data_IF_941852611163
#
_entry.id   IF_941852611163
#
_cell.length_a   1.000
_cell.length_b   1.000
_cell.length_c   1.000
_cell.angle_alpha   90.00
_cell.angle_beta   90.00
_cell.angle_gamma   90.00
#
_symmetry.space_group_name_H-M   'P 1'
#
loop_
_entity.id
_entity.type
_entity.pdbx_description
1 polymer ?
#
# COMPACT_ATOMS: atom_id res chain seq x y z
N UNK A 1 1.52 4.61 -3.86
CA UNK A 1 1.67 4.31 -2.48
C UNK A 1 2.17 5.36 -1.50
N UNK A 2 1.59 5.46 -0.83
CA UNK A 2 2.21 6.62 0.63
C UNK A 2 2.40 5.90 1.71
N UNK A 3 2.89 7.08 2.46
CA UNK A 3 3.04 6.73 4.31
C UNK A 3 2.95 7.47 5.12
N UNK A 4 3.64 8.78 5.28
CA UNK A 4 3.57 10.01 6.37
C UNK A 4 2.88 11.19 5.35
N UNK A 5 2.27 11.94 6.13
CA UNK A 5 2.05 13.32 5.68
C UNK A 5 2.35 14.41 6.61
N UNK A 6 2.55 15.83 5.92
CA UNK A 6 3.27 16.64 6.70
C UNK A 6 4.45 16.79 7.80
N UNK A 7 5.25 15.67 7.58
CA UNK A 7 6.31 15.18 8.46
C UNK A 7 8.05 15.67 7.70
N UNK A 8 8.48 16.49 7.27
CA UNK A 8 9.38 17.22 6.19
C UNK A 8 10.69 16.32 6.75
N UNK A 9 10.73 15.67 8.34
CA UNK A 9 11.98 15.14 8.29
C UNK A 9 12.10 13.63 7.49
N UNK A 10 11.54 13.01 6.89
CA UNK A 10 11.37 12.05 6.22
C UNK A 10 10.84 11.79 4.84
N UNK A 11 11.90 12.54 4.25
CA UNK A 11 11.66 13.22 2.96
C UNK A 11 11.08 12.21 2.06
N UNK A 12 11.40 10.22 2.24
CA UNK A 12 11.72 9.48 1.78
C UNK A 12 10.39 8.59 1.56
N UNK A 13 9.47 8.87 2.73
CA UNK A 13 8.48 8.32 3.23
C UNK A 13 7.36 9.20 3.35
N UNK A 14 7.38 10.47 3.42
CA UNK A 14 7.17 11.65 3.21
C UNK A 14 6.08 12.49 2.12
N UNK A 15 5.38 12.93 2.27
CA UNK A 15 4.36 14.05 1.30
C UNK A 15 3.52 15.48 1.62
N UNK A 16 3.78 16.03 1.41
CA UNK A 16 2.90 17.79 1.79
C UNK A 16 1.63 17.96 1.79
N UNK A 17 0.53 18.26 2.49
CA UNK A 17 -1.06 17.62 2.42
C UNK A 17 -0.91 18.17 1.05
N UNK A 18 -0.78 19.45 0.97
CA UNK A 18 -1.30 20.48 -0.58
C UNK A 18 -0.96 19.28 -1.42
N UNK A 19 0.42 19.14 -1.60
CA UNK A 19 0.79 18.19 -3.18
C UNK A 19 -0.37 16.89 -3.16
N UNK A 20 -0.07 15.97 -1.56
CA UNK A 20 -1.52 15.47 -1.93
C UNK A 20 -2.84 15.40 -2.56
N UNK A 21 -2.85 16.75 -2.18
CA UNK A 21 -4.84 17.47 -2.38
C UNK A 21 -4.44 17.82 -3.55
N UNK A 22 -3.24 17.34 -4.25
CA UNK A 22 -3.30 18.03 -5.61
C UNK A 22 -3.12 16.81 -7.00
N UNK A 23 -2.63 15.80 -6.17
CA UNK A 23 -2.47 14.18 -6.96
C UNK A 23 -4.05 13.37 -6.52
N UNK A 24 -5.28 14.02 -5.94
CA UNK A 24 -5.88 13.89 -5.46
C UNK A 24 -6.94 14.27 -7.14
N UNK A 25 -7.08 15.75 -6.81
CA UNK A 25 -7.39 16.78 -7.82
C UNK A 25 -7.22 15.81 -9.24
N UNK A 26 -5.94 15.92 -9.93
CA UNK A 26 -5.62 15.34 -10.57
C UNK A 26 -5.94 14.24 -11.42
N UNK A 27 -6.03 13.09 -10.33
CA UNK A 27 -7.14 11.66 -10.51
C UNK A 27 -8.42 12.13 -10.73
N UNK A 28 -9.04 12.84 -9.82
CA UNK A 28 -10.61 13.44 -9.97
C UNK A 28 -11.13 13.83 -11.48
N UNK A 29 -9.82 14.59 -12.25
CA UNK A 29 -9.78 15.44 -13.74
C UNK A 29 -9.59 14.48 -14.49
N UNK A 30 -8.75 12.90 -13.95
CA UNK A 30 -8.37 12.40 -15.14
C UNK A 30 -9.65 11.21 -15.44
N UNK A 31 -9.17 10.38 -16.64
CA UNK A 31 -9.93 9.75 -17.48
C UNK A 31 -10.37 8.14 -16.17
N UNK A 32 -9.78 8.10 -15.09
CA UNK A 32 -9.53 7.02 -13.90
C UNK A 32 -10.49 7.20 -13.09
N UNK A 33 -11.26 6.04 -12.71
CA UNK A 33 -11.98 6.02 -11.39
C UNK A 33 -11.26 5.54 -10.36
N UNK A 34 -11.37 5.82 -8.84
CA UNK A 34 -11.17 5.53 -8.05
C UNK A 34 -11.61 3.62 -7.43
N UNK A 35 -10.56 2.77 -7.33
CA UNK A 35 -11.14 1.58 -7.01
C UNK A 35 -11.25 1.32 -6.01
N UNK A 36 -12.55 0.92 -5.20
CA UNK A 36 -13.01 0.78 -3.69
C UNK A 36 -12.01 -0.25 -3.91
N UNK A 37 -11.75 -0.72 -2.27
CA UNK A 37 -10.61 -1.63 -2.61
C UNK A 37 -10.87 -3.13 -1.96
N UNK A 38 -12.11 -3.00 -1.41
CA UNK A 38 -13.11 -4.08 -1.26
C UNK A 38 -13.74 -4.87 -2.65
N UNK A 39 -13.52 -4.28 -3.36
CA UNK A 39 -13.96 -4.82 -4.70
C UNK A 39 -12.42 -5.19 -6.08
N UNK A 40 -10.99 -5.17 -4.94
CA UNK A 40 -10.36 -5.51 -5.70
C UNK A 40 -10.16 -6.73 -6.01
N UNK A 41 -10.40 -8.54 -5.39
CA UNK A 41 -10.25 -9.41 -6.11
C UNK A 41 -11.39 -9.26 -7.47
N UNK A 42 -12.63 -9.07 -7.41
CA UNK A 42 -13.38 -8.92 -8.06
C UNK A 42 -12.91 -8.14 -9.60
N UNK A 43 -12.42 -7.22 -9.38
CA UNK A 43 -11.86 -6.17 -10.34
C UNK A 43 -10.63 -6.66 -10.88
N UNK A 44 -9.65 -7.29 -10.14
CA UNK A 44 -8.45 -8.01 -9.98
C UNK A 44 -8.90 -9.31 -11.46
N UNK A 45 -9.83 -9.70 -11.47
CA UNK A 45 -10.52 -11.17 -12.83
C UNK A 45 -11.20 -10.72 -14.03
N UNK A 46 -11.61 -9.45 -14.19
CA UNK A 46 -12.74 -8.92 -15.14
C UNK A 46 -11.54 -8.03 -16.34
N UNK A 47 -11.27 -8.96 -17.02
CA UNK A 47 -10.80 -7.76 -18.13
C UNK A 47 -11.25 -6.63 -18.52
N UNK A 48 -10.59 -5.33 -18.26
CA UNK A 48 -11.10 -4.44 -18.25
C UNK A 48 -10.65 -3.19 -19.47
N UNK A 49 -11.67 -2.29 -19.60
CA UNK A 49 -12.08 -1.14 -20.92
C UNK A 49 -11.54 0.10 -20.10
N UNK A 50 -11.79 -0.04 -18.23
CA UNK A 50 -12.04 1.11 -18.09
C UNK A 50 -10.76 0.97 -16.78
N UNK A 51 -9.55 2.10 -17.19
CA UNK A 51 -8.50 2.39 -15.75
C UNK A 51 -9.23 2.72 -14.67
N UNK A 52 -8.61 2.10 -13.68
CA UNK A 52 -8.75 2.69 -12.13
C UNK A 52 -7.67 2.48 -11.74
N UNK A 53 -7.32 3.36 -10.48
CA UNK A 53 -6.65 4.00 -9.59
C UNK A 53 -6.86 2.98 -8.22
N UNK A 54 -6.16 2.83 -7.71
CA UNK A 54 -6.13 1.86 -6.39
C UNK A 54 -5.27 3.22 -5.52
N UNK A 55 -5.46 3.65 -4.32
CA UNK A 55 -4.82 4.60 -3.28
C UNK A 55 -3.98 3.89 -2.01
N UNK A 56 -2.62 3.44 -2.08
CA UNK A 56 -2.31 2.65 -0.85
C UNK A 56 -1.68 3.32 0.17
N UNK A 57 -1.97 3.15 1.70
CA UNK A 57 -0.77 3.73 2.58
C UNK A 57 -0.47 2.65 3.23
N UNK A 58 0.77 2.64 3.71
CA UNK A 58 1.52 1.60 4.48
C UNK A 58 1.97 2.60 6.08
N UNK A 59 2.63 1.26 6.77
CA UNK A 59 3.32 1.19 7.99
C UNK A 59 2.12 1.93 9.08
N UNK A 60 0.99 2.56 8.85
CA UNK A 60 -0.36 2.79 9.91
C UNK A 60 0.82 4.26 10.90
N UNK A 61 1.22 5.35 10.16
CA UNK A 61 1.86 6.45 10.55
C UNK A 61 0.61 7.44 11.07
N UNK A 62 0.78 7.87 12.62
CA UNK A 62 -0.02 8.81 13.03
C UNK A 62 -0.29 9.96 12.39
N UNK A 63 0.83 10.76 11.57
CA UNK A 63 0.35 11.73 10.43
C UNK A 63 -0.60 11.50 9.64
N UNK A 64 -0.65 10.07 9.33
CA UNK A 64 -2.09 10.12 8.05
C UNK A 64 -3.05 10.19 8.85
N UNK A 65 -3.39 9.64 9.95
CA UNK A 65 -4.85 9.78 10.91
C UNK A 65 -4.90 11.16 10.91
N UNK A 66 -4.00 12.17 11.32
CA UNK A 66 -4.16 13.32 12.10
C UNK A 66 -4.26 14.29 10.19
N UNK A 67 -3.71 14.11 9.27
CA UNK A 67 -4.01 14.95 8.48
C UNK A 67 -4.28 14.82 7.30
N UNK A 68 -4.42 13.38 7.10
CA UNK A 68 -4.67 13.12 5.44
C UNK A 68 -6.30 12.21 5.35
N UNK A 69 -6.30 11.66 6.66
CA UNK A 69 -7.79 10.86 6.81
C UNK A 69 -8.92 11.48 6.69
N UNK A 70 -8.96 13.02 7.94
CA UNK A 70 -10.31 13.83 7.66
C UNK A 70 -10.32 14.30 5.98
N UNK A 71 -9.50 14.48 5.35
CA UNK A 71 -9.40 14.40 4.20
C UNK A 71 -10.48 13.80 3.43
N UNK A 72 -9.46 12.22 3.37
CA UNK A 72 -10.48 11.31 2.63
C UNK A 72 -11.67 10.94 3.10
N UNK A 73 -11.42 11.26 3.75
CA UNK A 73 -13.19 10.54 5.05
C UNK A 73 -14.00 11.84 4.37
N UNK A 74 -13.78 12.87 4.38
CA UNK A 74 -14.76 13.96 3.47
C UNK A 74 -14.87 13.50 2.11
N UNK A 75 -13.90 13.44 1.75
CA UNK A 75 -14.02 13.23 0.22
C UNK A 75 -14.50 11.57 -0.37
N UNK A 76 -14.69 10.71 0.63
CA UNK A 76 -14.87 9.39 0.20
C UNK A 76 -13.93 9.04 -0.68
N UNK A 77 -12.87 9.17 -0.79
CA UNK A 77 -11.50 9.16 -1.80
C UNK A 77 -11.42 6.89 -0.94
N UNK A 78 -11.37 6.47 -1.68
CA UNK A 78 -11.20 4.91 -1.11
C UNK A 78 -10.09 4.48 -1.32
N UNK A 79 -9.27 3.91 -0.27
CA UNK A 79 -7.77 3.07 -0.08
C UNK A 79 -7.51 2.30 0.88
N UNK A 80 -6.75 1.16 0.48
CA UNK A 80 -5.88 0.14 1.57
C UNK A 80 -4.69 0.86 2.21
N UNK A 81 -5.34 0.72 3.59
CA UNK A 81 -4.14 0.81 4.94
C UNK A 81 -3.54 -0.15 5.46
N UNK A 82 -2.03 -0.65 5.00
CA UNK A 82 -1.62 -1.40 5.30
C UNK A 82 -0.43 -1.34 6.76
N UNK A 83 -1.12 -2.24 7.84
CA UNK A 83 -0.64 -1.92 9.45
C UNK A 83 0.52 -2.89 9.58
N UNK A 84 1.53 -2.97 10.22
CA UNK A 84 2.17 -3.36 10.66
C UNK A 84 1.84 -3.29 12.52
N UNK A 85 1.74 -4.70 13.09
CA UNK A 85 0.90 -4.59 14.73
C UNK A 85 1.76 -4.29 15.60
N UNK A 86 3.23 -4.54 15.64
CA UNK A 86 4.08 -3.80 16.65
C UNK A 86 3.99 -2.42 17.05
N UNK A 87 4.24 -1.48 16.00
CA UNK A 87 4.43 -0.15 15.91
C UNK A 87 2.92 0.44 16.41
N UNK A 88 1.41 -0.39 16.30
CA UNK A 88 0.76 0.34 16.67
C UNK A 88 0.27 0.70 18.21
N UNK A 89 0.24 2.07 18.60
CA UNK A 89 0.04 2.45 19.90
C UNK A 89 1.52 3.03 20.54
N UNK A 90 2.42 2.87 19.78
CA UNK A 90 4.03 3.70 19.89
C UNK A 90 3.71 5.00 19.33
N UNK A 91 4.70 5.95 19.51
CA UNK A 91 5.19 7.25 19.58
C UNK A 91 5.19 7.44 17.77
N UNK A 92 4.78 8.29 17.49
CA UNK A 92 4.36 8.11 15.60
C UNK A 92 3.29 7.45 14.96
N UNK A 93 2.66 6.50 15.56
CA UNK A 93 1.95 5.46 15.07
C UNK A 93 0.36 5.40 15.42
N UNK A 94 -0.57 5.09 14.50
CA UNK A 94 -1.88 5.05 15.20
C UNK A 94 -2.43 4.30 16.38
N UNK A 95 -3.54 4.07 16.80
CA UNK A 95 -3.59 3.32 18.07
C UNK A 95 -4.60 2.41 17.21
N UNK A 96 -4.98 1.21 17.87
CA UNK A 96 -6.14 0.60 17.21
C UNK A 96 -7.55 1.15 17.43
N UNK A 97 -7.70 2.07 18.53
CA UNK A 97 -9.04 2.46 18.26
C UNK A 97 -9.48 3.42 16.72
N UNK A 98 -8.07 4.38 16.40
CA UNK A 98 -7.98 5.15 15.28
C UNK A 98 -8.32 4.02 14.05
N UNK A 99 -7.42 2.68 14.08
CA UNK A 99 -7.63 2.30 13.10
C UNK A 99 -9.04 1.48 13.19
N UNK A 100 -9.87 1.15 13.92
CA UNK A 100 -10.84 1.10 14.15
C UNK A 100 -11.87 1.91 13.62
N UNK A 101 -11.61 3.29 14.19
CA UNK A 101 -12.72 4.11 13.11
C UNK A 101 -12.26 4.09 11.83
N UNK A 102 -11.39 3.91 10.93
CA UNK A 102 -10.68 4.12 9.75
C UNK A 102 -11.46 3.19 8.76
N UNK A 103 -11.39 1.54 9.48
CA UNK A 103 -11.90 0.48 9.76
C UNK A 103 -13.75 0.72 9.01
N UNK A 104 -14.60 1.01 9.81
CA UNK A 104 -16.09 1.58 9.58
C UNK A 104 -16.25 1.92 8.26
N UNK A 105 -15.38 2.58 7.55
CA UNK A 105 -15.81 2.81 6.22
C UNK A 105 -16.03 2.08 5.12
N UNK A 106 -17.04 2.36 4.50
CA UNK A 106 -16.96 1.31 3.37
C UNK A 106 -16.52 1.09 2.20
N UNK A 107 -15.23 2.48 2.00
CA UNK A 107 -14.11 2.52 1.01
C UNK A 107 -12.80 2.31 1.52
N UNK A 108 -12.62 1.74 2.36
CA UNK A 108 -11.62 1.57 3.55
C UNK A 108 -11.28 0.11 3.46
N UNK A 109 -10.16 -0.41 2.97
CA UNK A 109 -9.13 -2.20 3.36
C UNK A 109 -8.57 -1.43 4.74
N UNK A 110 -8.72 -2.37 5.32
CA UNK A 110 -7.20 -2.89 6.15
C UNK A 110 -6.27 -4.13 5.35
N UNK A 111 -5.11 -3.77 5.22
CA UNK A 111 -4.24 -4.50 4.90
C UNK A 111 -3.44 -5.42 5.91
N UNK A 112 -2.44 -6.23 5.92
CA UNK A 112 -1.65 -6.95 6.40
C UNK A 112 -0.25 -6.35 6.21
N UNK A 113 0.94 -5.79 6.84
CA UNK A 113 2.50 -5.30 6.70
C UNK A 113 3.24 -6.15 7.90
N UNK A 114 2.83 -7.42 8.06
CA UNK A 114 3.99 -7.77 8.63
C UNK A 114 3.39 -7.54 10.44
N UNK A 115 4.30 -8.28 11.80
CA UNK A 115 4.15 -7.79 12.74
C UNK A 115 5.21 -6.67 13.22
N UNK A 116 6.21 -7.02 12.98
CA UNK A 116 7.49 -6.08 13.40
C UNK A 116 7.99 -4.92 12.47
N UNK A 117 7.68 -5.18 10.87
CA UNK A 117 8.10 -4.45 10.22
C UNK A 117 9.80 -4.35 10.06
N UNK A 118 10.15 -5.37 9.94
CA UNK A 118 11.96 -5.77 10.20
C UNK A 118 12.38 -5.93 8.44
N UNK A 119 13.52 -5.90 8.34
CA UNK A 119 14.19 -6.04 7.11
C UNK A 119 13.72 -7.71 6.82
N UNK A 120 12.23 -8.47 6.15
CA UNK A 120 12.30 -9.83 7.14
C UNK A 120 13.18 -10.69 5.69
N UNK A 121 13.33 -10.12 4.60
CA UNK A 121 14.07 -10.35 3.44
C UNK A 121 15.45 -11.22 4.18
N UNK A 122 16.22 -10.72 5.05
CA UNK A 122 17.35 -10.90 5.74
C UNK A 122 17.28 -12.16 7.06
N UNK A 123 15.80 -12.30 7.03
CA UNK A 123 15.38 -13.64 7.82
C UNK A 123 15.20 -14.86 7.38
N UNK A 124 14.97 -15.70 8.12
CA UNK A 124 14.81 -17.60 7.72
C UNK A 124 13.29 -17.14 7.29
N UNK A 125 12.90 -18.30 6.99
CA UNK A 125 11.33 -17.96 6.31
C UNK A 125 10.42 -18.63 7.58
N UNK A 126 11.25 -19.33 9.06
CA UNK A 126 10.66 -19.69 9.81
C UNK A 126 10.35 -18.52 10.86
N UNK A 127 11.62 -17.01 10.84
CA UNK A 127 10.92 -16.33 11.26
C UNK A 127 10.00 -14.88 10.87
N UNK A 128 9.74 -15.49 9.46
CA UNK A 128 8.84 -14.71 8.44
C UNK A 128 7.35 -15.18 8.54
N UNK A 129 7.28 -16.41 8.38
CA UNK A 129 6.08 -17.23 9.18
C UNK A 129 5.59 -16.73 10.60
N UNK A 130 6.78 -16.64 11.41
CA UNK A 130 6.32 -16.50 12.91
C UNK A 130 5.83 -15.19 13.47
N UNK A 131 6.49 -14.04 12.00
CA UNK A 131 6.66 -12.97 12.38
C UNK A 131 4.59 -12.65 11.92
N UNK A 132 4.36 -12.76 10.61
CA UNK A 132 3.14 -12.76 9.73
C UNK A 132 2.25 -13.57 10.46
N UNK A 133 2.05 -15.03 10.92
CA UNK A 133 1.22 -15.16 12.03
C UNK A 133 0.73 -14.27 13.54
N UNK A 134 1.77 -13.75 14.01
CA UNK A 134 1.78 -13.30 15.32
C UNK A 134 1.03 -11.66 14.93
N UNK A 135 1.13 -11.20 13.73
CA UNK A 135 0.53 -10.23 13.56
C UNK A 135 -0.78 -10.33 13.25
N UNK A 136 -1.27 -11.68 12.37
CA UNK A 136 -2.42 -12.29 12.41
C UNK A 136 -3.51 -12.39 13.73
N UNK A 137 -2.82 -13.15 14.69
CA UNK A 137 -3.43 -13.27 15.66
C UNK A 137 -4.07 -11.82 16.70
N UNK A 138 -2.91 -11.44 16.48
CA UNK A 138 -3.06 -9.84 16.88
C UNK A 138 -4.38 -8.79 16.08
N UNK A 139 -4.04 -8.54 14.96
CA UNK A 139 -5.31 -8.26 14.02
C UNK A 139 -6.66 -8.96 14.49
N UNK A 140 -7.08 -10.50 14.54
CA UNK A 140 -7.84 -11.27 15.11
C UNK A 140 -8.48 -10.59 16.37
N UNK A 141 -7.27 -10.14 17.26
CA UNK A 141 -7.81 -9.51 18.86
C UNK A 141 -8.29 -8.31 18.64
N UNK A 142 -8.41 -8.04 17.48
CA UNK A 142 -8.38 -6.40 18.02
C UNK A 142 -9.47 -6.00 16.89
N UNK A 143 -9.16 -6.30 15.86
CA UNK A 143 -10.16 -6.08 14.74
C UNK A 143 -11.61 -7.04 14.54
N UNK A 144 -11.12 -8.43 14.78
CA UNK A 144 -11.95 -8.85 14.63
C UNK A 144 -12.02 -9.88 13.27
N UNK A 145 -10.92 -9.69 12.98
CA UNK A 145 -10.79 -10.73 11.22
C UNK A 145 -8.98 -10.50 11.22
N UNK A 146 -8.57 -11.43 10.20
CA UNK A 146 -7.71 -11.57 9.63
C UNK A 146 -7.68 -10.67 8.34
N UNK A 147 -6.64 -9.49 7.56
CA UNK A 147 -7.09 -9.22 6.72
C UNK A 147 -6.05 -10.45 5.56
N UNK A 148 -6.97 -10.06 4.71
CA UNK A 148 -6.62 -10.70 3.94
C UNK A 148 -5.76 -10.62 2.16
N UNK A 149 -5.30 -9.23 2.59
CA UNK A 149 -4.59 -9.04 1.54
C UNK A 149 -3.09 -8.44 2.15
N UNK A 150 -1.91 -8.93 1.92
CA UNK A 150 -0.44 -8.20 2.42
C UNK A 150 0.42 -7.18 1.64
N UNK A 151 1.17 -6.72 1.97
CA UNK A 151 2.08 -5.95 1.77
C UNK A 151 3.40 -6.31 2.32
N UNK A 152 4.54 -6.31 1.36
CA UNK A 152 5.87 -6.54 1.91
C UNK A 152 6.25 -5.63 2.83
N UNK A 153 6.77 -5.58 3.75
CA UNK A 153 7.80 -4.94 4.32
C UNK A 153 8.94 -4.31 3.51
N UNK A 154 9.41 -3.20 3.12
CA UNK A 154 10.13 -2.37 1.94
C UNK A 154 9.81 -3.02 0.84
N UNK A 155 8.97 -4.05 0.18
CA UNK A 155 8.49 -4.47 -1.13
C UNK A 155 9.39 -5.42 -1.35
N UNK A 156 10.21 -6.26 -0.67
CA UNK A 156 11.34 -7.07 -0.94
C UNK A 156 10.51 -8.85 -0.17
N UNK A 157 10.78 -9.81 -0.79
CA UNK A 157 10.57 -11.08 -0.76
C UNK A 157 11.19 -12.14 -1.27
N UNK A 158 11.22 -13.36 -0.61
CA UNK A 158 11.96 -14.39 -0.90
C UNK A 158 10.95 -15.14 -1.89
N UNK A 159 11.16 -16.37 -2.64
CA UNK A 159 10.19 -17.14 -3.57
C UNK A 159 9.64 -17.97 -2.18
N UNK A 160 10.02 -18.33 -1.26
CA UNK A 160 9.81 -19.12 -0.08
C UNK A 160 8.67 -18.30 1.00
N UNK A 161 8.81 -17.12 1.10
CA UNK A 161 7.86 -16.20 0.86
C UNK A 161 6.65 -15.83 0.54
N UNK A 162 7.06 -15.44 -0.56
CA UNK A 162 5.74 -15.35 -1.92
C UNK A 162 5.31 -16.95 -1.48
N UNK A 163 5.53 -17.91 -1.71
CA UNK A 163 5.28 -19.23 -1.49
C UNK A 163 3.76 -19.35 -0.39
N UNK A 164 4.80 -18.68 0.90
CA UNK A 164 3.56 -18.85 2.28
C UNK A 164 2.46 -17.97 1.58
N UNK A 165 2.61 -17.13 1.24
CA UNK A 165 1.67 -15.78 1.26
C UNK A 165 0.73 -16.39 0.25
N UNK A 166 1.33 -17.19 -0.86
CA UNK A 166 -0.10 -17.32 -1.85
C UNK A 166 -0.64 -18.06 -1.02
N UNK A 167 -0.93 -19.43 -0.03
CA UNK A 167 -1.86 -20.25 0.63
C UNK A 167 -2.55 -19.26 1.16
N UNK A 168 -1.98 -18.38 2.23
CA UNK A 168 -2.56 -17.80 3.05
C UNK A 168 -3.54 -16.30 3.14
N UNK A 169 -3.29 -15.50 1.79
CA UNK A 169 -3.79 -14.57 1.62
C UNK A 169 -3.83 -14.26 0.34
N UNK A 170 -4.82 -13.41 -0.26
CA UNK A 170 -5.60 -13.22 -1.61
C UNK A 170 -4.73 -12.81 -2.82
N UNK A 171 -4.10 -11.78 -2.27
CA UNK A 171 -3.26 -11.28 -3.06
C UNK A 171 -1.94 -10.26 -2.07
N UNK A 172 -1.15 -9.96 -3.11
CA UNK A 172 0.20 -8.71 -2.07
C UNK A 172 0.24 -8.37 -3.22
N UNK A 173 1.26 -6.91 -2.55
CA UNK A 173 1.95 -5.93 -2.88
C UNK A 173 3.67 -5.53 -2.75
N UNK A 174 4.00 -6.06 -3.59
CA UNK A 174 5.57 -5.42 -3.55
C UNK A 174 5.75 -4.06 -3.65
N UNK A 175 6.52 -3.45 -3.61
CA UNK A 175 7.09 -1.80 -3.87
C UNK A 175 8.05 -1.30 -4.89
N UNK A 176 7.84 -2.54 -6.20
CA UNK A 176 8.63 -2.43 -7.51
C UNK A 176 7.53 -1.82 -8.16
N UNK A 177 7.79 -0.66 -9.22
CA UNK A 177 6.67 0.24 -9.98
C UNK A 177 6.21 -0.30 -11.09
N UNK A 178 5.30 0.07 -11.22
CA UNK A 178 4.13 -0.72 -12.55
C UNK A 178 2.84 -0.74 -12.27
N UNK A 179 1.96 -1.09 -13.34
CA UNK A 179 0.43 -0.74 -13.61
C UNK A 179 0.17 -2.39 -13.45
N UNK A 180 -0.72 -2.33 -12.84
CA UNK A 180 -1.46 -4.03 -12.36
C UNK A 180 -2.37 -4.14 -13.25
N UNK A 181 -2.50 -5.37 -14.19
CA UNK A 181 -3.08 -6.09 -15.47
C UNK A 181 -3.14 -7.62 -14.61
N UNK A 182 -3.72 -8.29 -15.62
CA UNK A 182 -4.87 -9.88 -15.55
C UNK A 182 -3.31 -10.65 -15.33
N UNK A 183 -2.08 -10.31 -16.24
CA UNK A 183 -1.21 -11.09 -16.53
C UNK A 183 -0.23 -11.07 -15.54
N UNK A 184 -0.34 -10.26 -13.90
CA UNK A 184 0.77 -10.01 -13.20
C UNK A 184 0.47 -10.78 -12.68
N UNK A 185 1.59 -11.57 -11.92
CA UNK A 185 1.49 -12.48 -10.74
C UNK A 185 0.58 -11.80 -9.40
N UNK A 186 -0.63 -12.15 -8.57
CA UNK A 186 -1.35 -11.58 -7.80
C UNK A 186 -0.34 -11.62 -6.51
N UNK A 187 0.97 -12.14 -6.49
CA UNK A 187 1.54 -12.53 -5.09
C UNK A 187 2.93 -11.25 -4.76
N UNK A 188 3.19 -10.38 -6.09
CA UNK A 188 4.10 -9.32 -6.18
C UNK A 188 3.34 -8.51 -7.19
N UNK A 189 2.39 -7.75 -6.47
CA UNK A 189 1.44 -6.77 -7.56
C UNK A 189 2.59 -5.53 -6.88
N UNK A 190 2.90 -4.31 -8.52
CA UNK A 190 3.43 -3.22 -8.61
C UNK A 190 2.62 -2.37 -8.02
N UNK A 191 3.54 -1.28 -7.32
CA UNK A 191 2.77 -0.24 -7.22
C UNK A 191 3.64 1.03 -7.07
N UNK A 192 3.23 2.39 -7.37
CA UNK A 192 4.14 3.66 -7.56
C UNK A 192 4.59 4.31 -6.01
N UNK A 193 5.43 4.12 -5.44
CA UNK A 193 5.90 4.95 -4.47
C UNK A 193 6.05 6.32 -4.67
N UNK A 194 5.01 7.02 -3.89
CA UNK A 194 4.90 8.64 -3.83
C UNK A 194 5.55 9.51 -2.64
N UNK A 195 6.39 10.04 -2.62
CA UNK A 195 7.21 10.60 -1.71
C UNK A 195 7.91 12.25 -1.69
N UNK A 196 8.18 12.78 -1.28
CA UNK A 196 8.78 14.28 -1.69
C UNK A 196 9.58 14.05 -2.56
N UNK A 197 10.56 13.10 -2.98
CA UNK A 197 11.65 12.49 -4.00
C UNK A 197 11.26 12.66 -5.29
N UNK A 198 9.44 11.74 -5.18
CA UNK A 198 8.97 11.12 -6.21
C UNK A 198 7.57 11.57 -6.47
N UNK A 199 7.05 12.52 -5.63
CA UNK A 199 5.48 13.40 -5.70
C UNK A 199 5.64 14.39 -6.64
N UNK A 200 6.43 14.81 -7.01
CA UNK A 200 6.34 16.05 -8.12
C UNK A 200 4.85 15.46 -9.36
N UNK A 201 4.39 17.01 -9.10
CA UNK A 201 3.03 17.25 -10.28
C UNK A 201 3.57 16.34 -11.48
N UNK A 202 4.67 16.82 -12.14
CA UNK A 202 4.78 16.46 -13.66
C UNK A 202 4.97 15.09 -13.64
N UNK A 203 5.39 14.43 -12.62
CA UNK A 203 5.71 12.74 -12.49
C UNK A 203 4.48 12.07 -12.38
N UNK A 204 3.61 12.68 -11.12
CA UNK A 204 2.30 12.31 -10.91
C UNK A 204 1.63 12.23 -12.25
N UNK A 205 1.63 13.43 -13.28
CA UNK A 205 0.68 13.50 -13.93
C UNK A 205 1.13 12.64 -15.30
N UNK A 206 2.23 12.10 -15.83
CA UNK A 206 3.17 11.02 -16.32
C UNK A 206 2.47 9.66 -16.07
N UNK A 207 2.37 9.30 -14.64
CA UNK A 207 2.09 7.74 -13.88
C UNK A 207 0.28 7.90 -14.69
N UNK A 208 -0.20 9.03 -14.12
CA UNK A 208 -1.78 9.38 -14.76
C UNK A 208 -2.05 8.73 -16.22
N UNK A 209 -1.38 9.56 -16.85
CA UNK A 209 -1.64 9.81 -18.07
C UNK A 209 -0.50 8.23 -18.97
N UNK A 210 0.04 7.42 -18.26
CA UNK A 210 0.46 6.32 -18.92
C UNK A 210 0.43 6.19 -20.13
N UNK A 211 1.74 5.86 -21.02
CA UNK A 211 1.60 5.19 -22.28
C UNK A 211 2.76 4.20 -21.97
N UNK A 212 2.52 2.86 -22.34
CA UNK A 212 2.97 1.40 -21.82
C UNK A 212 4.58 1.98 -22.72
N UNK A 213 4.75 2.64 -24.03
CA UNK A 213 6.08 3.20 -24.45
C UNK A 213 7.22 4.15 -23.54
N UNK A 214 6.23 4.88 -22.49
CA UNK A 214 6.90 6.01 -21.67
C UNK A 214 7.28 5.51 -19.96
N UNK A 215 6.99 3.93 -19.86
CA UNK A 215 7.08 3.45 -18.64
C UNK A 215 8.65 3.35 -18.27
N UNK A 216 9.95 3.19 -19.63
CA UNK A 216 11.02 2.72 -18.67
C UNK A 216 11.68 4.58 -18.42
N UNK A 217 10.83 5.53 -18.73
CA UNK A 217 11.25 7.05 -18.49
C UNK A 217 10.78 7.00 -17.46
N UNK A 218 9.92 6.46 -16.28
CA UNK A 218 8.67 7.18 -14.82
C UNK A 218 9.89 6.78 -13.41
N UNK A 219 11.03 5.74 -13.86
CA UNK A 219 11.98 5.92 -12.41
C UNK A 219 12.94 5.55 -13.03
N UNK A 220 13.90 6.34 -12.33
CA UNK A 220 15.39 6.55 -12.07
C UNK A 220 16.18 5.51 -11.87
N UNK A 221 15.10 4.02 -11.57
CA UNK A 221 15.75 2.96 -10.82
C UNK A 221 15.41 2.04 -10.98
N UNK A 222 14.88 0.79 -11.45
CA UNK A 222 14.15 -0.85 -11.17
C UNK A 222 14.94 -0.84 -10.00
N UNK A 223 14.39 -1.07 -8.58
CA UNK A 223 15.28 -1.81 -7.95
C UNK A 223 15.11 -3.42 -8.12
N UNK A 224 15.82 -4.35 -8.44
CA UNK A 224 15.95 -5.63 -8.68
C UNK A 224 15.21 -6.17 -7.06
N UNK A 225 14.21 -6.99 -7.30
CA UNK A 225 13.67 -7.43 -7.12
C UNK A 225 14.95 -8.82 -5.89
N UNK A 226 15.63 -8.36 -5.29
CA UNK A 226 16.35 -9.35 -4.91
C UNK A 226 15.96 -10.65 -4.34
N UNK A 227 15.48 -11.41 -5.81
CA UNK A 227 14.77 -13.07 -5.10
C UNK A 227 15.87 -13.73 -4.76
N UNK A 228 16.41 -13.81 -3.32
CA UNK A 228 17.47 -14.83 -2.62
C UNK A 228 16.57 -16.10 -3.14
N UNK A 229 17.69 -16.56 -4.62
CA UNK A 229 16.85 -18.21 -4.51
C UNK A 229 17.33 -19.09 -3.26
#
# INVERSE_FOLDING_TARGET
MYHRFNESKYPSTNIQMDVFKEHINLIKESKFDFLNPKNIKKEFNIPKKQKKILITIDDGFKSFYEEAWPYLKENKIPFIIFISTEPVGKNGYMTWDQIKEIEKENFVLIGHHSHTHDYLIDKTIEEFINDTEKASKIFLKNIGYVPSIYSYPFGEYSKEMKDYISKNFDLSFGQHSGVIDINKDKYELPRFPINENYGKLDRFKSIINYSPLEYKNLYPEEKKLDKKN
#
